data_IF_110667925619
#
_entry.id   IF_110667925619
#
_cell.length_a   1.000
_cell.length_b   1.000
_cell.length_c   1.000
_cell.angle_alpha   90.00
_cell.angle_beta   90.00
_cell.angle_gamma   90.00
#
_symmetry.space_group_name_H-M   'P 1'
#
loop_
_entity.id
_entity.type
_entity.pdbx_description
1 polymer ?
#
# COMPACT_ATOMS: atom_id res chain seq x y z
N UNK A 1 1.49 15.91 -10.62
CA UNK A 1 3.13 16.82 -11.13
C UNK A 1 3.21 17.09 -9.82
N UNK A 2 4.46 17.70 -9.22
CA UNK A 2 4.80 18.13 -8.00
C UNK A 2 6.18 18.78 -9.02
N UNK A 3 6.47 20.20 -8.44
CA UNK A 3 7.46 21.61 -8.34
C UNK A 3 8.07 21.50 -7.00
N UNK A 4 8.95 21.68 -6.68
CA UNK A 4 9.95 21.82 -4.84
C UNK A 4 11.31 22.34 -5.62
N UNK A 5 11.48 23.47 -4.68
CA UNK A 5 12.46 24.60 -4.52
C UNK A 5 13.79 23.89 -4.37
N UNK A 6 14.64 23.41 -4.46
CA UNK A 6 15.58 22.66 -3.74
C UNK A 6 16.58 23.55 -3.05
N UNK A 7 16.19 24.60 -2.39
CA UNK A 7 17.10 25.75 -1.54
C UNK A 7 15.72 25.77 -0.14
N UNK A 8 14.77 25.99 -0.72
CA UNK A 8 13.70 26.66 0.89
C UNK A 8 12.90 25.14 0.95
N UNK A 9 12.61 24.20 0.04
CA UNK A 9 11.91 23.05 -0.15
C UNK A 9 10.45 23.04 -0.09
N UNK A 10 10.10 24.36 -0.37
CA UNK A 10 8.68 24.65 -1.32
C UNK A 10 8.33 24.06 -2.11
N UNK A 11 6.77 23.01 -1.96
CA UNK A 11 6.26 22.34 -2.80
C UNK A 11 5.16 22.90 -3.38
N UNK A 12 5.09 22.86 -4.66
CA UNK A 12 3.65 23.45 -5.04
C UNK A 12 3.35 22.21 -6.45
N UNK A 13 1.53 22.05 -6.10
CA UNK A 13 1.00 20.70 -6.99
C UNK A 13 0.94 21.51 -8.19
N UNK A 14 1.40 20.49 -9.04
CA UNK A 14 1.01 20.68 -10.67
C UNK A 14 0.45 20.37 -11.22
N UNK A 15 -0.55 19.28 -10.83
CA UNK A 15 -1.63 18.54 -11.54
C UNK A 15 -2.50 18.88 -12.25
N UNK A 16 -2.74 19.70 -12.06
CA UNK A 16 -3.63 20.97 -13.00
C UNK A 16 -3.18 21.18 -14.20
N UNK A 17 -1.83 20.80 -14.22
CA UNK A 17 -1.16 21.86 -15.23
C UNK A 17 -0.43 21.05 -16.22
N UNK A 18 -0.85 20.10 -16.02
CA UNK A 18 -0.76 18.90 -16.86
C UNK A 18 -1.97 18.68 -18.10
N UNK A 19 -1.55 18.92 -19.28
CA UNK A 19 -3.21 18.59 -19.94
C UNK A 19 -1.89 17.70 -21.66
N UNK A 20 -2.80 16.83 -22.03
CA UNK A 20 -2.07 15.71 -22.65
C UNK A 20 -0.57 15.47 -22.61
N UNK A 21 -0.33 15.16 -21.66
CA UNK A 21 0.95 14.67 -21.01
C UNK A 21 2.09 16.27 -20.97
N UNK A 22 1.72 17.23 -21.47
CA UNK A 22 2.61 18.17 -21.15
C UNK A 22 1.97 19.00 -20.53
N UNK A 23 3.36 19.41 -19.44
CA UNK A 23 3.53 20.62 -18.04
C UNK A 23 3.33 21.75 -18.93
N UNK A 24 2.93 22.73 -18.54
CA UNK A 24 3.03 23.82 -18.71
C UNK A 24 3.04 25.07 -17.63
N UNK A 25 3.66 25.63 -17.05
CA UNK A 25 4.17 25.98 -15.40
C UNK A 25 4.51 27.64 -16.20
N UNK A 26 4.10 28.23 -15.34
CA UNK A 26 5.20 30.02 -14.88
C UNK A 26 6.44 29.67 -13.80
N UNK A 27 7.22 29.23 -13.95
CA UNK A 27 8.18 28.80 -12.75
C UNK A 27 8.26 30.29 -11.97
N UNK A 28 8.55 30.39 -10.80
CA UNK A 28 9.00 31.25 -9.83
C UNK A 28 9.66 31.55 -9.53
N UNK A 29 10.68 32.74 -9.86
CA UNK A 29 12.25 32.89 -9.45
C UNK A 29 12.68 31.86 -8.11
N UNK A 30 14.07 31.09 -8.48
CA UNK A 30 14.60 30.24 -7.59
C UNK A 30 15.09 28.93 -8.49
N UNK A 31 15.72 27.81 -7.99
CA UNK A 31 15.65 26.28 -8.65
C UNK A 31 14.83 25.42 -8.49
N UNK A 32 13.93 25.03 -9.22
CA UNK A 32 13.40 24.15 -9.00
C UNK A 32 13.39 22.72 -9.67
N UNK A 33 13.18 21.41 -8.63
CA UNK A 33 13.32 19.89 -9.41
C UNK A 33 11.61 19.91 -9.67
N UNK A 34 11.26 19.96 -11.10
CA UNK A 34 9.79 19.66 -11.64
C UNK A 34 9.85 17.27 -11.15
N UNK A 35 9.06 16.88 -10.60
CA UNK A 35 9.15 15.89 -10.90
C UNK A 35 7.22 14.81 -11.08
N UNK A 36 7.34 13.79 -11.82
CA UNK A 36 6.02 13.69 -12.36
C UNK A 36 6.44 12.05 -11.21
N UNK A 37 4.92 11.79 -10.95
CA UNK A 37 4.52 10.54 -10.16
C UNK A 37 3.44 10.34 -10.82
N UNK A 38 3.68 8.56 -10.97
CA UNK A 38 2.81 7.92 -11.75
C UNK A 38 2.52 6.68 -11.64
N UNK A 39 1.52 5.99 -11.30
CA UNK A 39 1.37 4.00 -11.39
C UNK A 39 2.09 3.59 -12.02
N UNK A 40 2.44 3.06 -12.34
CA UNK A 40 3.14 1.42 -13.21
C UNK A 40 2.16 0.44 -12.81
N UNK A 41 1.41 -0.27 -13.67
CA UNK A 41 0.96 -1.22 -13.25
C UNK A 41 1.78 -2.32 -14.08
N UNK A 42 2.51 -3.11 -12.94
CA UNK A 42 2.78 -4.24 -13.07
C UNK A 42 1.82 -5.50 -13.57
N UNK A 43 2.16 -6.07 -14.46
CA UNK A 43 1.90 -7.51 -15.05
C UNK A 43 1.51 -8.48 -14.72
N UNK A 44 2.85 -8.34 -13.81
CA UNK A 44 2.79 -9.88 -12.76
C UNK A 44 2.05 -10.23 -11.93
N UNK A 45 0.42 -9.58 -12.46
CA UNK A 45 -0.50 -10.74 -11.86
C UNK A 45 -0.83 -10.70 -10.27
N UNK A 46 -0.14 -10.14 -9.28
CA UNK A 46 -0.47 -9.86 -7.90
C UNK A 46 -1.53 -9.55 -7.22
N UNK A 47 -1.81 -10.08 -6.17
CA UNK A 47 -3.32 -9.36 -5.45
C UNK A 47 -2.78 -8.40 -5.02
N UNK A 48 -3.44 -7.15 -4.77
CA UNK A 48 -3.59 -5.73 -4.80
C UNK A 48 -3.74 -6.36 -2.39
N UNK A 49 -2.80 -6.39 -1.86
CA UNK A 49 -2.83 -6.60 -0.31
C UNK A 49 -3.78 -5.64 0.15
N UNK A 50 -3.82 -4.36 -0.32
CA UNK A 50 -4.32 -3.16 0.36
C UNK A 50 -6.00 -2.87 -0.40
N UNK A 51 -6.13 -3.74 -0.99
CA UNK A 51 -7.56 -3.54 -1.82
C UNK A 51 -8.58 -4.49 -1.13
N UNK A 52 -9.45 -4.16 -0.28
CA UNK A 52 -10.27 -5.15 0.18
C UNK A 52 -11.47 -5.71 -0.74
N UNK A 53 -11.68 -5.37 -2.21
CA UNK A 53 -12.36 -6.21 -2.97
C UNK A 53 -11.57 -6.89 -3.73
N UNK A 54 -11.03 -6.68 -4.09
CA UNK A 54 -9.55 -7.81 -4.30
C UNK A 54 -9.20 -9.41 -3.97
N UNK A 55 -9.43 -8.92 -2.45
CA UNK A 55 -9.19 -9.98 -1.41
C UNK A 55 -10.34 -10.45 -1.15
N UNK A 56 -11.82 -9.64 -1.36
CA UNK A 56 -12.57 -10.73 -0.57
C UNK A 56 -12.95 -11.75 -1.95
N UNK A 57 -12.47 -10.96 -3.21
CA UNK A 57 -12.53 -11.82 -4.47
C UNK A 57 -11.56 -13.04 -4.77
N UNK A 58 -10.35 -12.96 -4.07
CA UNK A 58 -9.97 -14.29 -3.63
C UNK A 58 -9.95 -15.19 -3.12
N UNK A 59 -10.72 -14.32 -1.91
CA UNK A 59 -11.03 -15.39 -0.74
C UNK A 59 -12.30 -16.55 -1.61
N UNK A 60 -13.56 -15.52 -2.50
CA UNK A 60 -14.25 -16.14 -2.83
C UNK A 60 -13.65 -17.27 -4.30
N UNK A 61 -12.66 -16.91 -4.54
CA UNK A 61 -12.14 -18.23 -5.93
C UNK A 61 -11.55 -19.36 -5.55
N UNK A 62 -10.73 -19.13 -3.68
CA UNK A 62 -9.89 -20.17 -3.23
C UNK A 62 -10.65 -20.43 -1.85
N UNK A 63 -10.48 -19.90 -1.05
CA UNK A 63 -11.33 -20.23 0.39
C UNK A 63 -12.21 -20.84 0.24
N UNK A 64 -13.40 -20.34 -0.26
CA UNK A 64 -14.78 -20.88 -0.75
C UNK A 64 -14.87 -22.00 -0.93
N UNK A 65 -13.52 -22.19 -2.13
CA UNK A 65 -14.07 -23.49 -2.79
C UNK A 65 -13.00 -24.56 -2.07
N UNK A 66 -12.32 -24.14 -1.08
CA UNK A 66 -12.20 -25.37 -0.07
C UNK A 66 -12.96 -25.53 0.67
N UNK A 67 -14.00 -24.33 1.31
CA UNK A 67 -14.96 -24.91 1.90
C UNK A 67 -16.13 -25.48 1.34
N UNK A 68 -16.63 -25.47 0.43
CA UNK A 68 -17.83 -25.97 -0.53
C UNK A 68 -16.92 -27.55 -0.72
N UNK A 69 -15.61 -27.86 -0.70
CA UNK A 69 -15.69 -29.57 -0.89
C UNK A 69 -15.11 -30.05 0.05
N UNK A 70 -14.81 -29.37 1.33
CA UNK A 70 -13.70 -29.83 2.50
C UNK A 70 -14.86 -29.82 3.89
N UNK A 71 -15.78 -28.94 3.86
CA UNK A 71 -16.33 -28.20 5.37
C UNK A 71 -16.36 -29.57 5.88
N UNK A 72 -17.04 -30.59 5.91
CA UNK A 72 -17.07 -31.50 6.60
C UNK A 72 -16.02 -32.42 7.19
N UNK A 73 -14.86 -31.87 7.00
CA UNK A 73 -13.44 -31.91 7.54
C UNK A 73 -12.94 -30.93 8.01
N UNK A 74 -13.41 -29.79 8.08
CA UNK A 74 -12.95 -29.18 9.12
C UNK A 74 -13.20 -29.36 10.58
N UNK A 75 -12.27 -28.76 11.24
CA UNK A 75 -12.12 -28.54 12.56
C UNK A 75 -11.57 -30.23 13.35
N UNK A 76 -11.83 -31.22 12.44
CA UNK A 76 -11.06 -32.60 12.70
C UNK A 76 -10.09 -32.72 11.52
N UNK A 77 -10.13 -32.90 10.40
CA UNK A 77 -8.45 -33.38 9.80
C UNK A 77 -8.21 -31.42 9.17
N UNK A 78 -9.07 -30.82 8.70
CA UNK A 78 -8.48 -30.04 7.83
C UNK A 78 -8.60 -28.88 9.59
N UNK A 79 -7.56 -28.21 9.90
CA UNK A 79 -7.79 -27.73 11.43
C UNK A 79 -7.27 -26.25 10.93
N UNK A 80 -6.65 -25.48 10.01
CA UNK A 80 -6.45 -24.37 10.00
C UNK A 80 -5.86 -23.71 8.19
N UNK A 81 -5.97 -22.69 8.48
CA UNK A 81 -5.25 -21.98 7.02
C UNK A 81 -3.49 -21.63 7.55
N UNK A 82 -2.88 -21.66 6.78
CA UNK A 82 -1.82 -21.07 6.46
C UNK A 82 -1.15 -20.34 5.21
N UNK A 83 -0.67 -18.99 5.63
CA UNK A 83 -0.75 -18.32 4.32
C UNK A 83 0.73 -17.74 4.42
N UNK A 84 1.89 -17.95 3.33
CA UNK A 84 3.44 -17.30 3.56
C UNK A 84 3.61 -16.39 2.78
N UNK A 85 4.96 -15.77 3.33
CA UNK A 85 5.02 -14.71 2.68
C UNK A 85 4.05 -14.04 1.73
N UNK A 86 3.14 -13.50 2.30
CA UNK A 86 1.75 -12.88 1.75
C UNK A 86 2.12 -11.19 1.87
N UNK A 87 2.18 -10.49 0.97
CA UNK A 87 2.89 -9.09 0.40
C UNK A 87 3.66 -8.65 -0.20
N UNK A 88 4.23 -7.67 -0.55
CA UNK A 88 4.94 -6.76 -1.68
C UNK A 88 6.47 -7.11 -1.76
N UNK A 89 6.58 -7.93 -1.22
CA UNK A 89 8.09 -9.06 -1.32
C UNK A 89 9.45 -7.73 -1.74
N UNK A 90 9.43 -6.81 -0.40
CA UNK A 90 11.23 -6.03 -0.95
C UNK A 90 10.55 -5.18 -1.77
N UNK A 91 9.25 -4.36 -2.81
CA UNK A 91 8.63 -3.73 -3.17
C UNK A 91 8.22 -2.67 -1.98
N UNK A 92 9.35 -1.77 -1.70
CA UNK A 92 8.87 -0.63 -0.84
C UNK A 92 7.95 0.46 -1.87
N UNK A 93 7.51 0.42 -2.86
CA UNK A 93 7.13 1.62 -3.40
C UNK A 93 5.94 1.36 -4.17
N UNK A 94 5.30 -0.17 -3.70
CA UNK A 94 3.68 -0.23 -3.69
C UNK A 94 2.85 0.45 -3.51
N UNK A 95 1.89 1.13 -4.54
CA UNK A 95 0.86 1.76 -4.32
C UNK A 95 -0.30 1.68 -5.15
N UNK A 96 -1.55 1.95 -4.73
CA UNK A 96 -2.74 2.14 -5.05
C UNK A 96 -3.52 3.69 -4.67
N UNK A 97 -5.08 3.39 -4.99
CA UNK A 97 -5.41 5.00 -4.86
C UNK A 97 -5.82 4.98 -3.23
N UNK A 98 -6.21 3.71 -2.64
CA UNK A 98 -6.77 3.94 -1.32
C UNK A 98 -5.16 4.19 -0.23
N UNK A 99 -4.17 4.26 -0.72
CA UNK A 99 -3.17 4.71 -0.24
C UNK A 99 -2.92 6.00 0.36
N UNK A 100 -3.37 6.58 -0.84
CA UNK A 100 -3.49 8.07 -0.84
C UNK A 100 -4.76 8.72 -0.47
N UNK A 101 -5.84 8.35 -0.55
CA UNK A 101 -6.72 8.77 -0.12
C UNK A 101 -6.98 8.71 1.57
N UNK A 102 -6.78 7.53 1.87
CA UNK A 102 -6.13 7.11 3.86
C UNK A 102 -5.35 8.61 4.12
N UNK A 103 -4.04 8.81 3.41
CA UNK A 103 -3.55 10.31 3.96
C UNK A 103 -4.03 11.07 3.86
N UNK A 104 -4.76 11.49 2.41
CA UNK A 104 -5.74 12.83 2.69
C UNK A 104 -6.71 13.36 3.66
N UNK A 105 -7.29 12.21 4.14
CA UNK A 105 -8.46 11.75 4.91
C UNK A 105 -7.61 11.98 6.35
N UNK A 106 -6.52 11.23 6.06
CA UNK A 106 -6.07 11.03 7.96
C UNK A 106 -5.59 12.55 8.39
N UNK A 107 -4.67 13.26 7.45
CA UNK A 107 -3.71 14.41 7.83
C UNK A 107 -3.99 15.21 7.26
N UNK A 108 -5.38 15.62 6.28
CA UNK A 108 -6.03 16.91 5.88
C UNK A 108 -5.07 17.18 4.66
N UNK A 109 -4.41 16.96 4.41
CA UNK A 109 -3.14 17.28 3.40
C UNK A 109 -2.70 16.52 2.09
N UNK A 110 -2.69 17.28 1.09
CA UNK A 110 -2.78 16.65 -0.55
C UNK A 110 -1.86 16.00 -0.64
N UNK A 111 -1.72 14.82 -0.80
CA UNK A 111 -0.46 13.52 -0.60
C UNK A 111 0.41 14.00 -1.95
N UNK A 112 0.22 14.22 -3.12
CA UNK A 112 0.75 14.68 -3.92
C UNK A 112 1.99 15.15 -3.77
N UNK A 113 1.99 16.40 -2.70
CA UNK A 113 3.25 17.61 -2.10
C UNK A 113 3.88 16.86 -1.14
N UNK A 114 3.71 15.66 -0.86
CA UNK A 114 4.47 14.80 0.10
C UNK A 114 5.25 13.68 -0.63
N UNK A 115 4.76 12.97 -1.83
CA UNK A 115 5.40 12.17 -2.57
C UNK A 115 6.88 12.30 -2.79
N UNK A 116 7.23 13.69 -2.77
CA UNK A 116 9.03 13.38 -3.12
C UNK A 116 9.65 13.12 -1.79
N UNK A 117 9.18 13.14 -0.55
CA UNK A 117 9.64 12.66 0.40
C UNK A 117 10.09 11.31 0.32
N UNK A 118 9.57 10.35 -0.53
CA UNK A 118 9.60 9.06 -0.75
C UNK A 118 11.24 9.06 -1.29
N UNK A 119 11.71 10.23 -2.08
CA UNK A 119 12.71 9.90 -2.87
C UNK A 119 14.10 10.78 -2.07
N UNK A 120 13.58 12.27 -1.98
CA UNK A 120 14.56 13.55 -1.44
C UNK A 120 14.32 13.94 -0.20
N UNK A 121 14.91 14.80 0.35
CA UNK A 121 14.43 15.38 1.63
C UNK A 121 13.92 16.48 1.43
N UNK A 122 12.47 16.69 1.75
CA UNK A 122 11.53 17.81 1.70
C UNK A 122 11.82 18.50 2.78
N UNK A 123 12.94 18.81 3.22
CA UNK A 123 12.86 19.72 4.81
C UNK A 123 12.50 18.68 6.00
N UNK A 124 12.31 19.92 7.01
CA UNK A 124 11.60 19.08 8.58
C UNK A 124 10.40 18.03 8.35
N UNK A 125 9.67 18.09 7.36
CA UNK A 125 8.76 17.25 6.90
C UNK A 125 8.80 15.95 6.81
N UNK A 126 10.34 15.51 5.92
CA UNK A 126 10.90 14.40 5.43
C UNK A 126 10.26 13.20 6.30
N UNK A 127 10.91 12.94 7.63
CA UNK A 127 11.01 11.98 8.09
C UNK A 127 9.38 11.64 8.64
N UNK A 128 8.06 12.43 8.79
CA UNK A 128 7.16 12.43 9.36
C UNK A 128 6.11 11.78 7.97
N UNK A 129 6.67 12.34 6.67
CA UNK A 129 5.70 12.15 5.74
C UNK A 129 6.08 10.72 5.34
N UNK A 130 7.28 10.25 5.44
CA UNK A 130 7.78 8.76 5.04
C UNK A 130 7.00 8.21 5.87
N UNK A 131 6.93 7.69 7.53
CA UNK A 131 6.12 7.35 8.49
C UNK A 131 5.20 7.42 7.72
N UNK A 132 4.52 8.27 7.77
CA UNK A 132 2.80 8.70 7.51
C UNK A 132 2.72 7.75 6.10
N UNK A 133 3.59 7.42 4.70
CA UNK A 133 2.60 6.68 4.43
C UNK A 133 2.99 4.97 4.09
N UNK A 134 4.16 4.62 5.51
CA UNK A 134 4.56 3.40 5.19
C UNK A 134 4.01 2.91 6.61
N UNK A 135 3.39 3.73 7.33
CA UNK A 135 2.85 3.58 8.78
C UNK A 135 1.23 3.42 7.82
N UNK A 136 0.60 4.03 6.96
CA UNK A 136 -0.77 3.72 6.76
C UNK A 136 -0.75 2.17 5.69
N UNK A 137 0.27 2.26 5.08
CA UNK A 137 0.36 0.93 3.82
C UNK A 137 0.82 -0.42 5.02
N UNK A 138 1.42 -0.34 5.60
CA UNK A 138 1.59 -1.26 7.23
C UNK A 138 -0.18 -1.64 7.26
N UNK A 139 -0.81 -0.41 7.94
CA UNK A 139 -2.60 -0.91 8.25
C UNK A 139 -2.94 -1.36 7.25
N UNK A 140 -3.34 -0.73 5.67
CA UNK A 140 -3.93 -1.62 4.71
C UNK A 140 -3.86 -2.89 4.74
N UNK A 141 -2.38 -3.01 4.66
CA UNK A 141 -2.29 -4.66 4.37
C UNK A 141 -2.84 -5.45 5.55
N UNK A 142 -2.57 -5.08 6.83
CA UNK A 142 -2.68 -5.69 7.92
C UNK A 142 -4.34 -5.94 8.01
N UNK A 143 -5.18 -4.53 7.88
CA UNK A 143 -6.54 -4.69 7.68
C UNK A 143 -6.92 -5.20 6.28
N UNK A 144 -6.56 -5.54 5.22
CA UNK A 144 -6.64 -6.33 4.19
C UNK A 144 -6.48 -7.86 4.14
N UNK A 145 -5.29 -8.38 3.68
CA UNK A 145 -4.98 -10.27 3.92
C UNK A 145 -5.28 -10.68 5.02
N UNK A 146 -4.27 -10.22 6.29
CA UNK A 146 -4.28 -11.42 7.08
C UNK A 146 -5.68 -11.04 8.09
N UNK A 147 -6.08 -10.29 8.39
CA UNK A 147 -7.39 -10.02 8.98
C UNK A 147 -8.44 -10.34 8.03
N UNK A 148 -9.09 -10.34 6.67
CA UNK A 148 -10.38 -11.08 5.95
C UNK A 148 -10.12 -12.44 6.15
N UNK A 149 -8.46 -13.09 5.99
CA UNK A 149 -8.27 -14.71 5.82
C UNK A 149 -8.38 -14.89 7.52
N UNK A 150 -8.29 -14.51 8.36
CA UNK A 150 -8.67 -14.54 9.62
C UNK A 150 -9.67 -14.74 10.04
N UNK A 151 -10.54 -13.42 9.63
CA UNK A 151 -11.66 -13.37 9.58
C UNK A 151 -12.93 -14.87 8.93
N UNK A 152 -12.62 -14.95 7.55
CA UNK A 152 -13.39 -16.02 7.25
C UNK A 152 -12.73 -17.69 8.24
N UNK A 153 -11.81 -17.55 8.14
CA UNK A 153 -10.91 -19.15 8.99
C UNK A 153 -11.97 -19.17 10.24
N UNK A 154 -11.81 -17.77 10.93
CA UNK A 154 -13.31 -17.78 12.08
C UNK A 154 -14.07 -18.23 11.93
N UNK A 155 -15.21 -17.68 10.88
CA UNK A 155 -16.49 -18.11 10.54
C UNK A 155 -16.34 -19.71 10.00
N UNK A 156 -15.35 -20.58 10.05
CA UNK A 156 -15.60 -21.95 9.61
C UNK A 156 -14.89 -22.84 10.72
N UNK A 157 -14.40 -22.05 11.98
CA UNK A 157 -13.52 -22.98 12.81
C UNK A 157 -12.58 -23.21 13.08
N UNK A 158 -11.74 -22.32 11.66
CA UNK A 158 -10.40 -22.77 11.41
C UNK A 158 -9.25 -21.62 12.50
N UNK A 159 -8.27 -22.51 12.14
CA UNK A 159 -7.13 -21.54 13.08
C UNK A 159 -6.67 -20.84 11.58
N UNK A 160 -6.18 -19.34 11.55
CA UNK A 160 -5.18 -18.91 10.91
C UNK A 160 -4.36 -18.63 10.96
N UNK A 161 -3.08 -18.76 10.36
CA UNK A 161 -1.49 -18.81 10.49
C UNK A 161 -1.17 -18.26 9.52
N UNK A 162 0.17 -17.77 9.65
CA UNK A 162 0.85 -17.55 8.29
C UNK A 162 2.11 -17.07 8.99
N UNK A 163 2.88 -16.63 7.98
CA UNK A 163 4.02 -15.55 7.95
C UNK A 163 3.61 -14.45 7.37
N UNK A 164 4.34 -13.58 8.06
CA UNK A 164 4.50 -11.98 7.10
C UNK A 164 5.33 -12.45 6.06
N UNK A 165 5.49 -11.09 5.37
CA UNK A 165 6.75 -11.48 4.08
C UNK A 165 8.04 -11.08 4.91
N UNK A 166 9.02 -12.36 4.44
CA UNK A 166 10.06 -12.03 5.20
C UNK A 166 11.38 -11.14 5.12
N UNK A 167 11.76 -10.76 6.29
CA UNK A 167 12.60 -9.40 6.31
C UNK A 167 13.81 -9.73 5.47
N UNK A 168 13.82 -9.38 4.21
CA UNK A 168 15.28 -9.45 3.62
C UNK A 168 15.72 -8.06 3.55
N UNK A 169 15.06 -7.16 3.93
CA UNK A 169 15.10 -5.49 3.57
C UNK A 169 15.09 -4.80 4.75
N UNK A 170 15.91 -3.73 5.19
CA UNK A 170 15.42 -2.51 6.29
C UNK A 170 13.92 -1.71 5.83
N UNK A 171 13.60 -1.92 5.13
CA UNK A 171 12.04 -1.33 4.49
C UNK A 171 11.03 -1.94 5.21
N UNK A 172 11.01 -2.50 5.70
CA UNK A 172 10.29 -3.77 6.33
C UNK A 172 8.98 -2.80 7.27
N UNK A 173 8.43 -2.01 7.32
CA UNK A 173 7.19 -1.44 7.59
C UNK A 173 6.44 -1.81 7.18
N UNK A 174 6.64 -2.67 5.89
CA UNK A 174 5.43 -3.47 5.20
C UNK A 174 5.22 -4.67 6.18
N UNK A 175 6.19 -4.73 7.04
CA UNK A 175 5.98 -6.41 7.17
C UNK A 175 5.12 -6.48 9.21
N UNK A 176 5.07 -4.77 9.75
CA UNK A 176 4.86 -4.64 10.93
C UNK A 176 3.12 -4.24 10.71
N UNK A 177 2.41 -4.10 9.85
CA UNK A 177 1.27 -4.19 9.84
C UNK A 177 0.80 -5.80 10.55
N UNK A 178 0.40 -5.40 12.14
CA UNK A 178 0.34 -6.40 13.01
C UNK A 178 -0.82 -7.59 12.67
N UNK A 179 -0.48 -8.67 12.63
CA UNK A 179 -1.24 -9.84 12.35
C UNK A 179 -2.72 -9.80 13.74
#
# INVERSE_FOLDING_TARGET
>A
AVAMNTETRERIDLTDQVADGILTWDAPEGKWKIMSFYLEYNVDSRLDYMDEAAIDQFISMTYEQYAKRFNDFFRTTVRGSFFDDVGYLGNSRYWNAALTESFENRYGKKAVLYYPALWYNIGSETEAARIAFYGLRAELIGEGYPKKVGEWSARHDLISMGHPPGNYEPTAVDMYGDP
#
